data_IF_359551179021
#
_entry.id   IF_359551179021
#
_cell.length_a   1.000
_cell.length_b   1.000
_cell.length_c   1.000
_cell.angle_alpha   90.00
_cell.angle_beta   90.00
_cell.angle_gamma   90.00
#
_symmetry.space_group_name_H-M   'P 1'
#
loop_
_entity.id
_entity.type
_entity.pdbx_description
1 polymer ?
#
# COMPACT_ATOMS: atom_id res chain seq x y z
N UNK A 1 20.93 -11.36 5.65
CA UNK A 1 20.70 -10.45 5.43
C UNK A 1 19.61 -10.15 4.98
N UNK A 2 18.62 -9.70 5.32
CA UNK A 2 17.51 -9.38 4.16
C UNK A 2 17.38 -7.79 4.20
N UNK A 3 17.41 -7.57 3.08
CA UNK A 3 16.96 -5.75 2.70
C UNK A 3 15.54 -5.80 2.83
N UNK A 4 15.26 -4.51 3.65
CA UNK A 4 14.09 -4.29 3.85
C UNK A 4 13.54 -3.69 2.29
N UNK A 5 11.96 -4.28 2.24
CA UNK A 5 10.73 -4.14 0.84
C UNK A 5 10.55 -3.71 0.91
N UNK A 6 9.66 -2.55 0.20
CA UNK A 6 8.02 -1.70 -0.03
C UNK A 6 7.73 -1.83 -1.32
N UNK A 7 6.47 -1.53 -0.71
CA UNK A 7 5.59 -2.64 -1.78
C UNK A 7 4.49 -0.87 -2.19
N UNK A 8 4.35 -1.01 -3.57
CA UNK A 8 3.51 -0.21 -3.57
C UNK A 8 2.49 -0.99 -4.90
N UNK A 9 1.28 0.19 -4.46
CA UNK A 9 -0.29 -1.22 -5.51
C UNK A 9 -0.48 0.21 -5.78
N UNK A 10 -1.01 0.32 -7.51
CA UNK A 10 -2.40 1.17 -7.85
C UNK A 10 -2.63 0.56 -8.08
N UNK A 11 -4.07 0.82 -8.20
CA UNK A 11 -5.71 0.30 -7.27
C UNK A 11 -6.28 0.82 -8.78
N UNK A 12 -6.82 -0.27 -9.60
CA UNK A 12 -7.95 0.25 -10.44
C UNK A 12 -8.92 -0.41 -9.86
N UNK A 13 -10.28 -0.50 -10.87
CA UNK A 13 -11.52 -1.08 -10.80
C UNK A 13 -11.00 -2.57 -10.50
N UNK A 14 -10.52 -3.19 -11.98
CA UNK A 14 -10.73 -4.37 -12.02
C UNK A 14 -9.02 -4.75 -11.73
N UNK A 15 -8.07 -4.28 -11.44
CA UNK A 15 -6.58 -4.44 -11.35
C UNK A 15 -6.35 -4.30 -9.89
N UNK A 16 -5.42 -4.93 -9.73
CA UNK A 16 -4.05 -4.69 -8.76
C UNK A 16 -2.75 -4.49 -9.36
N UNK A 17 -1.82 -3.22 -9.78
CA UNK A 17 -0.96 -3.40 -9.94
C UNK A 17 0.23 -3.49 -8.99
N UNK A 18 1.25 -4.23 -8.90
CA UNK A 18 2.18 -4.40 -7.56
C UNK A 18 3.52 -3.87 -7.94
N UNK A 19 4.40 -3.29 -7.41
CA UNK A 19 5.70 -2.76 -7.40
C UNK A 19 6.18 -2.95 -6.24
N UNK A 20 7.01 -4.29 -6.69
CA UNK A 20 8.07 -4.26 -5.13
C UNK A 20 9.40 -3.42 -5.37
N UNK A 21 9.60 -3.03 -4.60
CA UNK A 21 11.69 -2.23 -4.64
C UNK A 21 12.23 -3.24 -3.16
N UNK A 22 13.14 -2.98 -3.49
CA UNK A 22 14.33 -1.98 -4.79
C UNK A 22 14.68 -2.95 -5.85
N UNK A 23 13.86 -4.14 -5.56
CA UNK A 23 14.18 -5.42 -6.73
C UNK A 23 13.29 -4.63 -7.74
N UNK A 24 12.29 -3.96 -7.88
CA UNK A 24 11.47 -3.46 -9.03
C UNK A 24 10.69 -4.36 -10.09
N UNK A 25 10.14 -5.43 -8.87
CA UNK A 25 9.51 -6.65 -9.58
C UNK A 25 8.18 -6.15 -9.77
N UNK A 26 7.34 -6.17 -10.70
CA UNK A 26 5.80 -6.04 -11.28
C UNK A 26 5.38 -7.17 -11.74
N UNK A 27 4.00 -7.32 -10.90
CA UNK A 27 2.90 -8.11 -10.96
C UNK A 27 1.95 -7.26 -10.87
N UNK A 28 0.70 -8.22 -11.57
CA UNK A 28 -0.78 -7.61 -11.23
C UNK A 28 -1.56 -8.60 -10.83
N UNK A 29 -2.78 -8.03 -9.79
CA UNK A 29 -3.78 -9.05 -9.54
C UNK A 29 -5.26 -9.04 -9.94
N UNK A 30 -6.23 -9.37 -9.71
CA UNK A 30 -7.27 -9.01 -9.95
C UNK A 30 -7.78 -7.90 -8.67
N UNK A 31 -8.26 -6.99 -8.85
CA UNK A 31 -9.27 -6.50 -7.50
C UNK A 31 -10.36 -7.34 -7.60
N UNK A 32 -10.19 -8.65 -6.62
CA UNK A 32 -11.53 -8.84 -6.55
C UNK A 32 -11.12 -10.28 -5.34
N UNK A 33 -12.31 -11.24 -4.65
CA UNK A 33 -11.43 -11.84 -3.76
C UNK A 33 -10.74 -12.36 -3.76
N UNK A 34 -10.05 -13.44 -5.30
CA UNK A 34 -9.38 -14.00 -5.83
C UNK A 34 -8.23 -13.40 -5.91
N UNK A 35 -7.92 -12.56 -6.69
CA UNK A 35 -6.63 -11.70 -6.93
C UNK A 35 -6.32 -11.05 -5.12
N UNK A 36 -6.83 -10.71 -4.64
CA UNK A 36 -6.72 -10.02 -3.07
C UNK A 36 -5.84 -11.56 -2.30
N UNK A 37 -6.40 -12.45 -2.42
CA UNK A 37 -6.12 -13.45 -1.41
C UNK A 37 -4.73 -14.30 -2.06
N UNK A 38 -4.58 -14.03 -3.65
CA UNK A 38 -3.16 -14.44 -4.15
C UNK A 38 -2.24 -13.41 -3.51
N UNK A 39 -2.49 -12.08 -3.64
CA UNK A 39 -1.76 -10.95 -3.37
C UNK A 39 -1.32 -10.70 -1.63
N UNK A 40 -2.28 -11.34 -0.65
CA UNK A 40 -2.04 -10.99 0.81
C UNK A 40 -1.03 -12.24 0.61
N UNK A 41 -1.35 -13.74 0.10
CA UNK A 41 0.01 -15.17 0.36
C UNK A 41 0.92 -14.17 -0.39
N UNK A 42 1.11 -13.44 -1.46
CA UNK A 42 2.88 -12.98 -1.90
C UNK A 42 3.23 -12.29 -1.04
N UNK A 43 2.54 -11.08 -0.72
CA UNK A 43 3.04 -10.01 0.42
C UNK A 43 3.41 -10.78 1.90
N UNK A 44 2.64 -12.04 2.65
CA UNK A 44 3.44 -12.24 3.34
C UNK A 44 4.33 -13.23 3.26
N UNK A 45 4.74 -13.81 2.01
CA UNK A 45 6.64 -14.06 2.19
C UNK A 45 7.33 -13.35 1.63
N UNK A 46 6.81 -11.59 1.14
CA UNK A 46 7.86 -10.59 1.08
C UNK A 46 8.28 -10.38 2.21
N UNK A 47 7.29 -10.11 2.81
CA UNK A 47 7.40 -9.25 4.49
C UNK A 47 7.79 -7.98 4.11
N UNK A 48 6.87 -7.13 3.85
CA UNK A 48 7.41 -5.80 3.25
C UNK A 48 7.81 -4.89 4.90
N UNK A 49 8.43 -3.58 4.47
CA UNK A 49 8.32 -3.07 5.48
C UNK A 49 7.18 -2.34 5.48
N UNK A 50 6.71 -2.08 4.51
CA UNK A 50 5.63 -1.37 4.22
C UNK A 50 4.75 -1.28 2.83
N UNK A 51 3.50 -1.63 2.77
CA UNK A 51 2.58 -1.15 1.59
C UNK A 51 2.01 -0.02 1.24
N UNK A 52 2.27 1.10 0.42
CA UNK A 52 1.68 1.94 0.00
C UNK A 52 0.51 2.00 -1.18
N UNK A 53 -0.71 2.64 -1.04
CA UNK A 53 -1.52 2.74 -1.93
C UNK A 53 -2.14 3.73 -2.03
N UNK A 54 -2.59 3.63 -3.39
CA UNK A 54 -3.17 5.44 -3.47
C UNK A 54 -4.90 5.46 -2.89
N UNK A 55 -5.24 6.17 -2.39
CA UNK A 55 -6.99 6.36 -2.16
C UNK A 55 -7.65 6.94 -3.49
N UNK A 56 -8.50 5.47 -4.26
CA UNK A 56 -9.36 5.53 -5.41
C UNK A 56 -10.96 5.93 -5.31
N UNK A 57 -11.31 6.04 -4.14
CA UNK A 57 -12.29 6.67 -3.78
C UNK A 57 -13.35 5.19 -3.82
N UNK A 58 -12.82 4.43 -2.87
CA UNK A 58 -13.26 3.02 -2.30
C UNK A 58 -12.79 2.16 -2.89
N UNK A 59 -12.16 1.88 -4.00
CA UNK A 59 -11.69 0.43 -5.10
C UNK A 59 -10.85 0.27 -4.39
N UNK A 60 -9.94 0.52 -3.06
CA UNK A 60 -8.94 -0.03 -2.85
C UNK A 60 -9.25 -0.65 -1.24
N UNK A 61 -10.47 -0.43 -0.87
CA UNK A 61 -10.82 -0.86 0.45
C UNK A 61 -11.11 -2.05 0.65
N UNK A 62 -10.97 -3.06 -0.40
CA UNK A 62 -11.08 -4.98 0.26
C UNK A 62 -9.61 -5.04 0.19
N UNK A 63 -9.07 -4.21 -0.51
CA UNK A 63 -7.21 -4.67 -0.55
C UNK A 63 -6.38 -4.37 0.72
N UNK A 64 -7.14 -3.29 1.11
CA UNK A 64 -6.62 -2.63 2.49
C UNK A 64 -7.13 -3.47 3.68
N UNK A 65 -8.29 -3.76 3.78
CA UNK A 65 -8.59 -4.74 4.67
C UNK A 65 -8.40 -6.04 4.79
N UNK A 66 -7.68 -6.78 3.98
CA UNK A 66 -7.63 -7.59 3.78
C UNK A 66 -6.15 -8.03 4.00
N UNK A 67 -5.15 -6.62 3.33
CA UNK A 67 -3.85 -7.01 3.88
C UNK A 67 -3.40 -6.48 5.18
N UNK A 68 -4.32 -5.58 5.70
CA UNK A 68 -4.70 -5.53 7.36
C UNK A 68 -4.84 -6.58 8.08
N UNK A 69 -5.41 -7.36 8.00
CA UNK A 69 -5.96 -8.77 8.98
C UNK A 69 -5.10 -9.22 8.90
N UNK A 70 -4.28 -9.23 7.39
CA UNK A 70 -2.89 -10.37 7.53
C UNK A 70 -2.06 -10.06 8.54
N UNK A 71 -1.94 -8.87 9.03
CA UNK A 71 -0.75 -8.40 9.93
C UNK A 71 0.10 -7.35 9.03
N UNK A 72 -0.25 -6.87 7.92
CA UNK A 72 1.03 -6.44 7.04
C UNK A 72 1.08 -4.67 7.09
N UNK A 73 1.64 -4.09 7.37
CA UNK A 73 1.93 -2.30 7.37
C UNK A 73 1.12 -1.91 5.89
N UNK A 74 0.13 -1.22 5.94
CA UNK A 74 -0.47 -0.31 5.03
C UNK A 74 -0.79 1.08 4.95
N UNK A 75 -0.28 1.95 4.19
CA UNK A 75 -0.52 3.21 4.28
C UNK A 75 -1.21 3.31 2.93
N UNK A 76 -2.42 4.24 3.52
CA UNK A 76 -2.54 5.24 2.12
C UNK A 76 -2.94 6.18 1.89
N UNK A 77 -2.71 6.51 0.70
CA UNK A 77 -2.16 8.54 0.06
C UNK A 77 -3.45 8.54 -0.35
N UNK A 78 -3.59 9.55 0.00
CA UNK A 78 -4.13 10.80 -1.43
C UNK A 78 -3.82 11.23 -2.71
N UNK A 79 -3.85 10.54 -3.52
CA UNK A 79 -3.72 11.28 -5.14
C UNK A 79 -3.32 12.62 -4.60
N UNK A 80 -4.50 13.56 -4.09
CA UNK A 80 -4.32 14.88 -4.45
C UNK A 80 -3.24 15.84 -3.04
N UNK A 81 -3.26 14.64 -2.15
CA UNK A 81 -1.53 14.90 -1.49
C UNK A 81 -0.50 14.61 -1.67
N UNK A 82 -0.50 13.27 -2.34
CA UNK A 82 0.70 13.09 -3.48
C UNK A 82 1.01 14.11 -4.54
N UNK A 83 0.46 14.92 -4.71
CA UNK A 83 0.60 15.88 -5.74
C UNK A 83 1.55 17.14 -4.89
N UNK A 84 1.10 16.94 -3.37
CA UNK A 84 1.69 17.99 -2.95
C UNK A 84 3.11 17.34 -2.29
N UNK A 85 2.47 16.25 -1.76
CA UNK A 85 4.04 15.57 -1.13
C UNK A 85 5.07 15.87 -1.75
N UNK A 86 5.18 15.96 -2.84
CA UNK A 86 6.95 16.16 -2.51
C UNK A 86 7.18 17.42 -1.93
N UNK A 87 6.46 18.11 -0.90
CA UNK A 87 6.82 18.95 -0.26
C UNK A 87 6.56 18.60 1.27
N UNK A 88 5.93 17.33 1.12
CA UNK A 88 5.42 16.88 2.18
C UNK A 88 5.50 15.71 2.77
N UNK A 89 6.95 15.27 2.47
CA UNK A 89 7.20 14.20 2.76
C UNK A 89 7.50 13.56 4.13
N UNK A 90 7.91 14.43 4.62
CA UNK A 90 7.83 14.39 6.33
C UNK A 90 6.70 14.09 6.83
N UNK A 91 5.71 14.28 6.33
CA UNK A 91 4.36 14.31 7.06
C UNK A 91 4.21 12.95 6.86
N UNK A 92 4.20 12.20 5.95
CA UNK A 92 3.98 10.88 5.54
C UNK A 92 4.35 9.98 6.58
N UNK A 93 6.06 10.29 6.43
CA UNK A 93 6.77 9.70 7.37
C UNK A 93 5.98 9.91 9.09
N UNK A 94 5.46 11.06 9.18
CA UNK A 94 4.92 10.98 10.66
C UNK A 94 3.76 10.06 10.52
N UNK A 95 2.69 10.06 9.47
CA UNK A 95 1.70 9.28 9.96
C UNK A 95 1.66 7.99 9.61
N UNK A 96 2.75 7.32 9.24
CA UNK A 96 3.03 6.10 9.05
C UNK A 96 2.68 5.49 10.16
N UNK A 97 3.02 5.94 11.49
CA UNK A 97 3.26 5.28 12.89
C UNK A 97 2.11 5.67 13.10
N UNK A 98 1.47 5.87 12.87
CA UNK A 98 0.69 6.04 13.78
C UNK A 98 -0.38 6.47 14.09
N UNK A 99 -0.11 6.35 13.53
CA UNK A 99 -0.82 6.17 14.34
C UNK A 99 -1.66 7.22 14.23
N UNK A 100 -1.29 7.53 14.70
CA UNK A 100 -2.14 9.00 14.72
C UNK A 100 -2.19 9.80 13.42
N UNK A 101 -1.41 9.41 13.46
CA UNK A 101 -1.02 10.04 12.34
C UNK A 101 -2.42 10.33 11.69
N UNK A 102 -3.21 9.77 11.74
CA UNK A 102 -4.10 9.96 10.65
C UNK A 102 -3.90 11.39 10.94
N UNK A 103 -4.20 11.79 11.86
CA UNK A 103 -3.98 13.21 11.41
C UNK A 103 -3.65 14.21 10.91
N UNK A 104 -2.39 13.33 11.00
CA UNK A 104 -2.19 14.03 10.20
C UNK A 104 -2.17 14.47 9.18
N UNK A 105 -3.16 13.96 8.90
CA UNK A 105 -3.45 14.36 7.74
C UNK A 105 -4.16 15.18 7.60
N UNK A 106 -4.17 15.69 8.12
CA UNK A 106 -5.32 16.14 7.39
C UNK A 106 -4.53 17.65 8.07
#
# INVERSE_FOLDING_TARGET
MSEKQWVGIDVCQKYLDIYVRPQGKLFQETNDEIGISKLVQTLKNIKPELIVLEATGGMEIDAVIKLTEAGLAVAIINPRQARDFAKATVLARSLAPFGGAGSLVS
#
